data_IF_786316783346
#
_entry.id   IF_786316783346
#
_cell.length_a   1.000
_cell.length_b   1.000
_cell.length_c   1.000
_cell.angle_alpha   90.00
_cell.angle_beta   90.00
_cell.angle_gamma   90.00
#
_symmetry.space_group_name_H-M   'P 1'
#
loop_
_entity.id
_entity.type
_entity.pdbx_description
1 polymer ?
#
# COMPACT_ATOMS: atom_id res chain seq x y z
N UNK A 1 -5.95 -11.03 -32.72
CA UNK A 1 -4.89 -11.55 -31.90
C UNK A 1 -5.29 -12.22 -30.96
N UNK A 2 -5.36 -12.80 -30.03
CA UNK A 2 -5.91 -13.23 -28.66
C UNK A 2 -4.50 -12.81 -27.73
N UNK A 3 -4.87 -11.48 -27.19
CA UNK A 3 -3.92 -11.68 -26.17
C UNK A 3 -3.88 -12.07 -24.94
N UNK A 4 -2.82 -12.96 -24.42
CA UNK A 4 -2.63 -13.95 -23.01
C UNK A 4 -2.87 -12.48 -22.45
N UNK A 5 -3.78 -12.38 -21.29
CA UNK A 5 -3.97 -11.56 -20.34
C UNK A 5 -2.93 -12.31 -18.69
N UNK A 6 -1.89 -11.98 -18.68
CA UNK A 6 -0.90 -12.53 -17.35
C UNK A 6 -2.39 -12.06 -16.38
N UNK A 7 -3.23 -12.86 -15.59
CA UNK A 7 -3.48 -12.33 -14.64
C UNK A 7 -2.69 -12.31 -12.89
N UNK A 8 -2.10 -11.98 -12.59
CA UNK A 8 -0.88 -11.97 -11.28
C UNK A 8 -2.31 -12.21 -10.44
N UNK A 9 -2.28 -13.37 -9.73
CA UNK A 9 -3.64 -13.88 -9.25
C UNK A 9 -2.93 -13.54 -7.79
N UNK A 10 -1.42 -13.39 -6.96
CA UNK A 10 -0.94 -13.21 -6.21
C UNK A 10 0.61 -13.12 -6.07
N UNK A 11 0.98 -12.21 -5.29
CA UNK A 11 2.23 -11.68 -5.27
C UNK A 11 2.67 -11.33 -3.79
N UNK A 12 3.82 -12.18 -3.66
CA UNK A 12 4.60 -11.81 -2.13
C UNK A 12 5.63 -11.20 -2.38
N UNK A 13 5.86 -9.96 -1.72
CA UNK A 13 7.11 -9.25 -1.49
C UNK A 13 7.41 -9.56 -0.31
N UNK A 14 9.08 -10.10 0.04
CA UNK A 14 9.49 -9.74 1.96
C UNK A 14 10.55 -8.41 1.31
N UNK A 15 9.82 -7.18 2.00
CA UNK A 15 11.14 -6.01 2.44
C UNK A 15 11.36 -6.19 3.86
N UNK A 16 12.74 -6.20 3.92
CA UNK A 16 13.48 -6.03 5.13
C UNK A 16 14.01 -4.57 5.61
N UNK A 17 13.95 -4.27 6.69
CA UNK A 17 14.88 -3.33 7.33
C UNK A 17 13.67 -2.21 7.02
N UNK A 18 12.84 -2.33 6.92
CA UNK A 18 11.15 -1.43 7.02
C UNK A 18 11.17 -0.62 8.79
N UNK A 19 11.47 0.28 8.54
CA UNK A 19 11.00 0.84 9.93
C UNK A 19 9.78 1.83 10.55
N UNK A 20 9.18 2.07 9.44
CA UNK A 20 7.38 2.42 9.52
C UNK A 20 6.93 2.08 8.54
N UNK A 21 5.57 2.32 8.87
CA UNK A 21 4.42 1.40 7.57
C UNK A 21 3.24 2.91 7.74
N UNK A 22 2.89 3.41 6.86
CA UNK A 22 2.06 4.53 6.95
C UNK A 22 0.87 3.81 5.66
N UNK A 23 -0.66 3.64 6.59
CA UNK A 23 -1.56 3.75 5.65
C UNK A 23 -2.39 5.03 5.42
N UNK A 24 -2.80 5.22 4.47
CA UNK A 24 -2.87 6.80 4.00
C UNK A 24 -4.07 7.11 3.75
N UNK A 25 -5.17 8.64 3.89
CA UNK A 25 -6.24 8.13 3.87
C UNK A 25 -7.03 7.64 2.61
N UNK A 26 -7.90 7.06 2.56
CA UNK A 26 -8.77 6.87 1.19
C UNK A 26 -9.56 8.28 0.59
N UNK A 27 -8.94 8.36 -0.30
CA UNK A 27 -9.43 9.93 -1.11
C UNK A 27 -10.12 8.81 -2.44
N UNK A 28 -10.67 9.87 -3.15
CA UNK A 28 -11.42 10.25 -4.35
C UNK A 28 -10.31 10.09 -5.58
N UNK A 29 -10.05 9.12 -7.05
CA UNK A 29 -9.23 9.45 -7.29
C UNK A 29 -9.32 10.24 -9.07
N UNK A 30 -10.74 10.73 -9.12
CA UNK A 30 -11.44 11.35 -9.91
C UNK A 30 -12.24 11.03 -11.36
N UNK A 31 -12.37 9.75 -11.18
CA UNK A 31 -12.38 8.52 -12.10
C UNK A 31 -14.00 7.75 -11.73
N UNK A 32 -14.47 8.28 -10.70
CA UNK A 32 -15.37 7.64 -9.80
C UNK A 32 -15.14 6.59 -9.30
N UNK A 33 -13.99 6.47 -8.56
CA UNK A 33 -13.48 5.26 -7.44
C UNK A 33 -12.70 5.95 -6.81
N UNK A 34 -12.23 4.98 -5.84
CA UNK A 34 -11.02 5.58 -4.26
C UNK A 34 -9.64 4.76 -4.56
N UNK A 35 -8.85 5.75 -3.81
CA UNK A 35 -7.82 5.33 -3.68
C UNK A 35 -6.80 5.37 -2.64
N UNK A 36 -5.93 4.44 -2.02
CA UNK A 36 -5.47 4.36 -0.84
C UNK A 36 -4.11 3.67 -1.32
N UNK A 37 -3.27 4.44 -0.71
CA UNK A 37 -1.72 3.68 -0.05
C UNK A 37 -1.16 3.10 0.95
N UNK A 38 -0.71 1.71 1.03
CA UNK A 38 0.40 1.50 1.97
C UNK A 38 1.84 1.84 1.62
N UNK A 39 2.58 2.84 2.54
CA UNK A 39 3.59 3.04 1.82
C UNK A 39 4.54 2.64 3.27
N UNK A 40 5.92 2.00 2.88
CA UNK A 40 6.79 1.37 3.63
C UNK A 40 7.70 2.35 3.45
N UNK A 41 8.72 3.23 4.75
CA UNK A 41 9.54 3.34 4.78
C UNK A 41 10.78 2.86 5.92
N UNK A 42 12.01 2.90 4.96
CA UNK A 42 13.57 2.21 5.33
C UNK A 42 14.18 2.93 6.40
N UNK A 43 15.38 2.34 6.59
CA UNK A 43 16.42 3.56 7.31
C UNK A 43 16.93 3.93 5.79
N UNK A 44 17.42 5.32 6.03
CA UNK A 44 17.82 6.21 5.20
C UNK A 44 19.68 5.91 5.62
N UNK A 45 20.12 6.26 4.29
CA UNK A 45 21.96 6.34 4.62
C UNK A 45 22.15 7.07 6.01
N UNK A 46 21.40 7.58 6.13
CA UNK A 46 22.05 8.98 7.45
C UNK A 46 20.88 8.26 8.31
N UNK A 47 20.99 8.35 9.87
CA UNK A 47 20.31 8.09 11.07
C UNK A 47 18.84 9.10 10.98
N UNK A 48 18.85 10.32 10.75
CA UNK A 48 17.85 11.30 10.67
C UNK A 48 16.47 10.97 9.30
N UNK A 49 16.78 10.37 7.91
CA UNK A 49 16.01 10.12 6.75
C UNK A 49 15.60 8.79 7.24
N UNK A 50 14.30 8.95 6.79
CA UNK A 50 12.80 7.60 6.50
C UNK A 50 12.52 7.62 5.47
N UNK A 51 13.52 7.44 4.33
CA UNK A 51 12.71 7.54 2.75
C UNK A 51 11.75 6.62 2.73
N UNK A 52 10.61 6.92 1.78
CA UNK A 52 9.52 5.89 1.38
C UNK A 52 10.38 4.89 0.33
N UNK A 53 10.57 3.75 0.79
CA UNK A 53 11.48 2.65 -0.05
C UNK A 53 10.02 1.33 -0.89
N UNK A 54 8.94 1.72 -0.54
CA UNK A 54 7.85 0.49 -1.19
C UNK A 54 6.53 1.53 -1.40
N UNK A 55 5.81 1.20 -1.75
CA UNK A 55 4.21 1.50 -2.24
C UNK A 55 3.55 0.69 -3.04
N UNK A 56 2.06 0.06 -1.99
CA UNK A 56 1.45 0.00 -2.49
C UNK A 56 0.25 0.56 -2.84
N UNK A 57 -0.25 0.85 -3.76
CA UNK A 57 -1.63 1.60 -4.31
C UNK A 57 -2.44 0.32 -4.25
N UNK A 58 -3.39 1.05 -3.86
CA UNK A 58 -4.94 0.02 -4.00
C UNK A 58 -6.41 0.99 -4.63
N UNK A 59 -6.56 0.63 -5.54
CA UNK A 59 -7.68 1.41 -6.55
C UNK A 59 -9.34 0.05 -6.05
N UNK A 60 -10.23 1.23 -5.88
CA UNK A 60 -11.42 0.41 -5.56
C UNK A 60 -12.81 1.08 -6.09
N UNK A 61 -13.43 0.94 -6.82
CA UNK A 61 -15.27 1.42 -6.74
C UNK A 61 -16.13 1.74 -5.41
N UNK A 62 -15.74 0.46 -4.58
CA UNK A 62 -16.02 0.61 -3.31
C UNK A 62 -15.60 1.31 -2.73
N UNK A 63 -15.30 2.59 -1.44
CA UNK A 63 -14.75 2.80 -0.20
C UNK A 63 -14.52 2.10 1.05
N UNK A 64 -15.22 0.90 0.85
CA UNK A 64 -15.04 0.15 1.87
C UNK A 64 -14.52 -0.94 1.93
N UNK A 65 -14.08 -1.31 0.64
CA UNK A 65 -13.19 -2.30 0.37
C UNK A 65 -11.63 -1.79 0.39
N UNK A 66 -11.10 -0.73 0.42
CA UNK A 66 -9.97 -0.07 0.73
C UNK A 66 -9.88 -0.08 2.65
N UNK A 67 -10.90 -0.07 3.37
CA UNK A 67 -10.89 -0.11 4.85
C UNK A 67 -9.76 -1.63 5.54
N UNK A 68 -8.57 -0.74 5.92
CA UNK A 68 -7.64 -1.43 6.30
C UNK A 68 -7.64 -1.66 7.70
N UNK A 69 -7.76 -2.51 8.83
CA UNK A 69 -8.23 -2.29 9.93
C UNK A 69 -7.21 -3.29 11.05
N UNK A 70 -5.91 -2.67 11.61
CA UNK A 70 -4.96 -3.35 12.71
C UNK A 70 -6.51 -4.17 13.80
N UNK A 71 -5.65 -4.99 14.38
CA UNK A 71 -6.07 -5.40 15.57
C UNK A 71 -6.51 -4.62 16.46
N UNK A 72 -7.17 -4.46 17.51
CA UNK A 72 -7.47 -3.50 18.83
C UNK A 72 -5.73 -4.02 19.96
N UNK A 73 -4.86 -3.48 19.60
CA UNK A 73 -3.73 -3.12 20.90
C UNK A 73 -4.62 -3.96 22.14
N UNK A 74 -4.17 -5.25 22.51
CA UNK A 74 -4.81 -5.30 24.09
C UNK A 74 -3.27 -4.65 24.84
N UNK A 75 -3.64 -4.39 25.74
CA UNK A 75 -2.79 -3.71 26.51
C UNK A 75 -2.72 -4.21 28.49
#
# INVERSE_FOLDING_TARGET
>A
MTQSVVSTVYQRVLLTSIKDVEVTDIVDDGAGGFIRSLRFFGQGAVDAQTPLVFEVLIQSENRTDLKITTPEIDF
#
